data_IF_879984109625
#
_entry.id   IF_879984109625
#
_cell.length_a   1.000
_cell.length_b   1.000
_cell.length_c   1.000
_cell.angle_alpha   90.00
_cell.angle_beta   90.00
_cell.angle_gamma   90.00
#
_symmetry.space_group_name_H-M   'P 1'
#
loop_
_entity.id
_entity.type
_entity.pdbx_description
1 polymer ?
2 water ?
#
# COMPACT_ATOMS: atom_id res chain seq x y z
N UNK A 2 -9.37 -19.01 1.40
CA UNK A 2 -8.52 -18.05 2.14
C UNK A 2 -8.68 -16.59 1.66
N UNK A 3 -8.40 -15.63 2.59
CA UNK A 3 -8.43 -14.20 2.28
C UNK A 3 -7.35 -13.92 1.25
N UNK A 4 -7.68 -13.14 0.22
CA UNK A 4 -6.70 -12.84 -0.77
C UNK A 4 -6.65 -11.33 -1.00
N UNK A 5 -5.42 -10.80 -1.01
CA UNK A 5 -5.15 -9.42 -1.39
C UNK A 5 -4.37 -9.56 -2.68
N UNK A 6 -4.93 -9.05 -3.77
CA UNK A 6 -4.30 -9.16 -5.09
C UNK A 6 -4.05 -7.77 -5.68
N UNK A 7 -2.75 -7.51 -5.92
CA UNK A 7 -2.29 -6.26 -6.49
C UNK A 7 -2.30 -6.34 -8.01
N UNK A 8 -2.68 -5.25 -8.63
CA UNK A 8 -2.63 -5.12 -10.08
C UNK A 8 -2.23 -3.68 -10.41
N UNK A 9 -1.91 -3.40 -11.68
CA UNK A 9 -1.55 -2.05 -12.09
C UNK A 9 -0.06 -1.76 -12.07
N UNK A 10 0.74 -2.77 -11.71
CA UNK A 10 2.19 -2.64 -11.65
C UNK A 10 2.86 -2.77 -13.01
N UNK A 11 4.15 -3.08 -12.97
CA UNK A 11 4.94 -3.35 -14.16
C UNK A 11 6.04 -2.35 -14.45
N UNK A 12 6.50 -2.35 -15.71
CA UNK A 12 7.55 -1.46 -16.17
C UNK A 12 6.94 -0.10 -16.51
N UNK A 13 7.70 0.98 -16.24
CA UNK A 13 7.31 2.36 -16.49
C UNK A 13 8.58 3.21 -16.62
N UNK A 14 8.49 4.27 -17.42
CA UNK A 14 9.56 5.23 -17.63
C UNK A 14 9.62 6.16 -16.42
N UNK A 15 10.84 6.59 -16.06
CA UNK A 15 11.07 7.55 -14.97
C UNK A 15 10.32 8.84 -15.27
N UNK A 16 9.70 9.40 -14.25
CA UNK A 16 8.89 10.61 -14.36
C UNK A 16 7.45 10.27 -14.68
N UNK A 17 7.21 9.01 -15.03
CA UNK A 17 5.89 8.51 -15.36
C UNK A 17 5.07 8.20 -14.13
N UNK A 18 3.86 7.69 -14.36
CA UNK A 18 2.94 7.38 -13.27
C UNK A 18 2.38 5.97 -13.43
N UNK A 19 1.96 5.37 -12.33
CA UNK A 19 1.27 4.10 -12.30
C UNK A 19 0.27 4.21 -11.19
N UNK A 20 -0.80 3.44 -11.29
CA UNK A 20 -1.75 3.37 -10.20
C UNK A 20 -1.89 1.88 -9.81
N UNK A 21 -1.41 1.53 -8.62
CA UNK A 21 -1.57 0.17 -8.15
C UNK A 21 -2.95 0.06 -7.54
N UNK A 22 -3.56 -1.10 -7.69
CA UNK A 22 -4.83 -1.33 -7.06
C UNK A 22 -4.71 -2.62 -6.28
N UNK A 23 -5.44 -2.70 -5.22
CA UNK A 23 -5.38 -3.89 -4.41
C UNK A 23 -6.80 -4.23 -4.06
N UNK A 24 -7.24 -5.42 -4.49
CA UNK A 24 -8.60 -5.89 -4.33
C UNK A 24 -8.61 -6.90 -3.23
N UNK A 25 -9.40 -6.61 -2.19
CA UNK A 25 -9.52 -7.43 -1.00
C UNK A 25 -10.76 -8.29 -1.08
N UNK A 26 -10.59 -9.61 -0.97
CA UNK A 26 -11.70 -10.57 -1.01
C UNK A 26 -11.67 -11.51 0.21
N UNK A 27 -12.87 -11.84 0.69
CA UNK A 27 -13.05 -12.74 1.83
C UNK A 27 -13.44 -12.07 3.13
N UNK A 28 -13.23 -10.74 3.24
CA UNK A 28 -13.54 -9.97 4.47
C UNK A 28 -14.22 -8.65 4.18
N UNK A 29 -14.81 -8.06 5.24
CA UNK A 29 -15.44 -6.75 5.19
C UNK A 29 -14.28 -5.75 5.36
N UNK A 30 -13.75 -5.33 4.23
CA UNK A 30 -12.57 -4.47 4.05
C UNK A 30 -12.62 -3.14 4.85
N UNK A 31 -13.83 -2.62 5.13
CA UNK A 31 -14.03 -1.36 5.86
C UNK A 31 -13.62 -1.48 7.32
N UNK A 32 -13.41 -2.71 7.82
CA UNK A 32 -12.99 -2.86 9.21
C UNK A 32 -11.45 -2.95 9.27
N UNK A 33 -10.76 -2.63 8.15
CA UNK A 33 -9.32 -2.72 8.09
C UNK A 33 -8.66 -1.46 7.61
N UNK A 34 -7.52 -1.14 8.21
CA UNK A 34 -6.57 -0.18 7.72
C UNK A 34 -5.99 -0.91 6.51
N UNK A 35 -5.79 -0.19 5.41
CA UNK A 35 -5.16 -0.80 4.23
C UNK A 35 -3.89 -0.04 3.96
N UNK A 36 -2.92 -0.65 3.35
CA UNK A 36 -1.68 0.04 3.06
C UNK A 36 -0.79 -0.68 2.09
N UNK A 37 0.43 -0.16 1.97
CA UNK A 37 1.42 -0.71 1.06
C UNK A 37 2.75 -0.71 1.74
N UNK A 38 3.46 -1.79 1.51
CA UNK A 38 4.85 -1.93 1.87
C UNK A 38 5.59 -2.13 0.53
N UNK A 39 6.90 -1.92 0.50
CA UNK A 39 7.64 -2.28 -0.72
C UNK A 39 8.95 -2.88 -0.32
N UNK A 40 9.55 -3.61 -1.22
CA UNK A 40 10.85 -4.20 -0.95
C UNK A 40 11.64 -4.24 -2.23
N UNK A 41 12.71 -3.45 -2.25
CA UNK A 41 13.67 -3.39 -3.37
C UNK A 41 14.59 -4.62 -3.30
N UNK A 42 15.07 -5.17 -4.45
CA UNK A 42 15.98 -6.33 -4.37
C UNK A 42 17.24 -5.99 -3.57
N UNK A 43 17.59 -6.87 -2.64
CA UNK A 43 18.73 -6.72 -1.74
C UNK A 43 18.48 -5.86 -0.52
N UNK A 44 17.22 -5.37 -0.35
CA UNK A 44 16.87 -4.52 0.78
C UNK A 44 15.72 -5.12 1.61
N UNK A 45 15.55 -4.61 2.84
CA UNK A 45 14.48 -5.06 3.74
C UNK A 45 13.15 -4.42 3.29
N UNK A 46 12.03 -5.00 3.71
CA UNK A 46 10.70 -4.49 3.36
C UNK A 46 10.47 -3.23 4.18
N UNK A 47 9.91 -2.23 3.53
CA UNK A 47 9.67 -0.96 4.18
C UNK A 47 8.24 -0.54 4.04
N UNK A 48 7.77 0.16 5.03
CA UNK A 48 6.43 0.73 4.95
C UNK A 48 6.41 1.83 3.87
N UNK A 49 5.30 1.94 3.14
CA UNK A 49 5.18 2.98 2.12
C UNK A 49 4.06 3.94 2.52
N UNK A 50 2.86 3.40 2.80
CA UNK A 50 1.71 4.25 3.13
C UNK A 50 0.63 3.38 3.74
N UNK A 51 -0.27 3.98 4.48
CA UNK A 51 -1.46 3.33 5.00
C UNK A 51 -2.57 4.34 5.12
N UNK A 52 -3.80 3.87 5.02
CA UNK A 52 -4.99 4.70 5.13
C UNK A 52 -5.89 4.05 6.17
N UNK A 53 -6.45 4.88 7.02
CA UNK A 53 -7.32 4.42 8.09
C UNK A 53 -8.56 3.71 7.57
N UNK A 54 -9.22 2.96 8.47
CA UNK A 54 -10.41 2.14 8.17
C UNK A 54 -11.38 2.86 7.27
N UNK A 55 -11.75 4.09 7.65
CA UNK A 55 -12.74 4.86 6.91
C UNK A 55 -12.13 5.92 5.94
N UNK A 56 -10.81 6.03 5.89
CA UNK A 56 -10.15 6.99 4.99
C UNK A 56 -9.91 8.38 5.58
N UNK A 57 -10.17 8.54 6.87
CA UNK A 57 -9.98 9.83 7.50
C UNK A 57 -8.55 10.21 7.80
N UNK A 58 -7.64 9.22 7.87
CA UNK A 58 -6.24 9.46 8.19
C UNK A 58 -5.34 8.70 7.24
N UNK A 59 -4.27 9.34 6.81
CA UNK A 59 -3.32 8.74 5.88
C UNK A 59 -1.93 9.05 6.37
N UNK A 60 -1.02 8.09 6.20
CA UNK A 60 0.36 8.28 6.54
C UNK A 60 1.17 7.86 5.34
N UNK A 61 2.24 8.60 5.06
CA UNK A 61 3.19 8.33 4.00
C UNK A 61 4.57 8.28 4.59
N UNK A 62 5.36 7.33 4.09
CA UNK A 62 6.78 7.25 4.43
C UNK A 62 7.46 8.48 3.71
N UNK A 63 8.57 8.93 4.26
CA UNK A 63 9.32 10.06 3.68
C UNK A 63 9.72 9.74 2.26
N UNK A 64 9.99 8.46 1.97
CA UNK A 64 10.45 8.03 0.64
C UNK A 64 9.48 8.43 -0.48
N UNK A 65 8.18 8.55 -0.16
CA UNK A 65 7.15 8.74 -1.20
C UNK A 65 6.24 9.94 -0.97
N UNK A 66 6.26 10.54 0.25
CA UNK A 66 5.36 11.66 0.53
C UNK A 66 5.51 12.76 -0.53
N UNK A 67 4.38 13.29 -0.97
CA UNK A 67 4.41 14.34 -1.97
C UNK A 67 4.31 13.81 -3.39
N UNK A 68 4.64 12.51 -3.61
CA UNK A 68 4.58 11.93 -4.96
C UNK A 68 3.53 10.85 -5.09
N UNK A 69 3.26 10.11 -4.00
CA UNK A 69 2.30 9.02 -4.03
C UNK A 69 1.03 9.44 -3.31
N UNK A 70 -0.08 8.85 -3.72
CA UNK A 70 -1.33 9.14 -3.06
C UNK A 70 -2.03 7.82 -2.83
N UNK A 71 -2.44 7.57 -1.62
CA UNK A 71 -3.24 6.37 -1.32
C UNK A 71 -4.71 6.79 -1.25
N UNK A 72 -5.62 5.93 -1.68
CA UNK A 72 -7.04 6.20 -1.56
C UNK A 72 -7.69 4.85 -1.43
N UNK A 73 -8.92 4.84 -0.93
CA UNK A 73 -9.67 3.58 -0.79
C UNK A 73 -11.09 3.74 -1.20
N UNK A 74 -11.68 2.61 -1.59
CA UNK A 74 -13.06 2.62 -1.99
C UNK A 74 -13.71 1.49 -1.21
N UNK A 75 -14.39 1.85 -0.10
CA UNK A 75 -15.06 0.90 0.79
C UNK A 75 -16.19 0.11 0.11
N UNK A 76 -16.77 0.68 -0.96
CA UNK A 76 -17.88 0.05 -1.69
C UNK A 76 -17.38 -1.03 -2.67
N UNK A 77 -16.12 -0.93 -3.12
CA UNK A 77 -15.43 -1.83 -4.06
C UNK A 77 -14.38 -2.73 -3.40
N UNK A 78 -14.14 -2.57 -2.07
CA UNK A 78 -13.14 -3.35 -1.33
C UNK A 78 -11.77 -3.22 -2.01
N UNK A 79 -11.41 -1.99 -2.36
CA UNK A 79 -10.17 -1.72 -3.06
C UNK A 79 -9.42 -0.56 -2.41
N UNK A 80 -8.10 -0.65 -2.42
CA UNK A 80 -7.20 0.38 -2.00
C UNK A 80 -6.34 0.67 -3.24
N UNK A 81 -5.94 1.94 -3.43
CA UNK A 81 -5.12 2.31 -4.57
C UNK A 81 -3.89 3.00 -4.13
N UNK A 82 -2.86 2.93 -4.98
CA UNK A 82 -1.68 3.70 -4.72
C UNK A 82 -1.34 4.41 -6.01
N UNK A 83 7.65 8.94 -10.82
CA UNK A 83 8.41 7.74 -10.47
C UNK A 83 9.91 7.87 -10.72
N UNK A 84 -1.62 5.72 -6.07
CA UNK A 84 -1.29 6.48 -7.27
C UNK A 84 0.17 6.88 -7.10
N UNK A 85 1.01 6.45 -8.02
CA UNK A 85 2.44 6.73 -7.97
C UNK A 85 2.80 7.71 -9.07
N UNK A 86 3.13 8.92 -8.68
CA UNK A 86 3.54 9.95 -9.62
C UNK A 86 5.04 10.22 -9.54
N UNK A 87 5.56 10.87 -10.59
CA UNK A 87 6.97 11.28 -10.67
C UNK A 87 7.87 10.13 -10.24
N UNK A 88 10.71 7.33 -9.80
CA UNK A 88 12.19 7.40 -9.91
C UNK A 88 12.73 5.96 -9.92
N UNK A 89 13.96 5.72 -10.44
CA UNK A 89 14.53 4.36 -10.40
C UNK A 89 14.55 3.76 -8.98
N UNK A 90 14.78 4.62 -7.96
CA UNK A 90 14.77 4.25 -6.53
C UNK A 90 13.40 3.66 -6.08
N UNK A 91 12.31 3.85 -6.86
CA UNK A 91 10.97 3.31 -6.54
C UNK A 91 10.81 1.86 -7.07
N UNK A 92 11.83 1.34 -7.77
CA UNK A 92 11.75 -0.03 -8.26
C UNK A 92 11.69 -0.96 -7.05
N UNK A 93 10.68 -1.83 -7.02
CA UNK A 93 10.49 -2.73 -5.89
C UNK A 93 9.32 -3.62 -6.13
N UNK A 94 9.17 -4.59 -5.24
CA UNK A 94 7.96 -5.39 -5.18
C UNK A 94 7.08 -4.63 -4.16
N UNK A 95 5.89 -4.22 -4.58
CA UNK A 95 4.92 -3.49 -3.73
C UNK A 95 3.92 -4.47 -3.24
N UNK A 96 3.69 -4.49 -1.93
CA UNK A 96 2.76 -5.44 -1.34
C UNK A 96 1.65 -4.70 -0.63
N UNK A 97 0.41 -5.02 -0.99
CA UNK A 97 -0.75 -4.47 -0.31
C UNK A 97 -0.92 -5.19 1.04
N UNK A 98 -1.41 -4.47 2.04
CA UNK A 98 -1.62 -5.01 3.40
C UNK A 98 -2.97 -4.53 3.93
N UNK A 99 -3.52 -5.32 4.84
CA UNK A 99 -4.76 -5.01 5.52
C UNK A 99 -4.57 -5.41 6.97
N UNK A 100 -4.91 -4.52 7.88
CA UNK A 100 -4.71 -4.82 9.30
C UNK A 100 -5.47 -3.91 10.22
N UNK A 101 -5.03 -3.86 11.49
CA UNK A 101 -5.66 -3.04 12.55
C UNK A 101 -7.11 -3.42 12.72
N UNK A 102 -7.40 -4.73 12.58
CA UNK A 102 -8.74 -5.24 12.85
C UNK A 102 -8.94 -4.98 14.35
N UNK A 103 -10.16 -4.74 14.78
CA UNK A 103 -10.43 -4.47 16.19
C UNK A 103 -10.08 -3.05 16.59
N UNK A 104 -9.73 -2.19 15.61
CA UNK A 104 -9.45 -0.76 15.74
C UNK A 104 -8.34 -0.41 16.74
N UNK A 105 -7.22 -1.11 16.62
CA UNK A 105 -6.04 -0.81 17.42
C UNK A 105 -5.50 0.55 17.01
N UNK A 106 -4.91 1.29 17.96
CA UNK A 106 -4.37 2.63 17.75
C UNK A 106 -3.63 2.75 16.40
N UNK A 107 -4.20 3.52 15.48
CA UNK A 107 -3.60 3.74 14.17
C UNK A 107 -2.98 5.12 14.12
N UNK A 108 -1.67 5.16 14.29
CA UNK A 108 -0.90 6.39 14.29
C UNK A 108 0.21 6.29 13.28
N UNK A 109 0.95 7.41 13.09
CA UNK A 109 2.12 7.50 12.22
C UNK A 109 3.12 6.40 12.65
N UNK A 110 3.29 6.17 13.97
CA UNK A 110 4.19 5.15 14.49
C UNK A 110 3.71 3.72 14.20
N UNK A 111 2.47 3.38 14.62
CA UNK A 111 1.94 2.02 14.48
C UNK A 111 1.67 1.62 13.04
N UNK A 112 1.42 2.60 12.16
CA UNK A 112 1.21 2.33 10.74
C UNK A 112 2.42 1.58 10.15
N UNK A 113 3.62 1.84 10.69
CA UNK A 113 4.87 1.22 10.23
C UNK A 113 5.05 -0.23 10.67
N UNK A 114 4.32 -0.63 11.71
CA UNK A 114 4.49 -1.95 12.31
C UNK A 114 3.88 -3.07 11.51
N UNK A 115 4.74 -3.92 10.88
CA UNK A 115 4.28 -5.05 10.06
C UNK A 115 3.41 -6.02 10.86
N UNK A 116 3.67 -6.13 12.19
CA UNK A 116 2.89 -7.02 13.07
C UNK A 116 1.44 -6.65 13.16
N UNK A 117 1.10 -5.37 12.88
CA UNK A 117 -0.27 -4.86 12.93
C UNK A 117 -1.06 -5.25 11.70
N UNK A 118 -0.40 -5.77 10.65
CA UNK A 118 -1.10 -6.15 9.42
C UNK A 118 -1.43 -7.63 9.38
N UNK A 119 -2.73 -7.95 9.24
CA UNK A 119 -3.25 -9.32 9.24
C UNK A 119 -2.97 -10.05 7.94
N UNK A 120 -3.24 -9.36 6.80
CA UNK A 120 -3.15 -9.91 5.47
C UNK A 120 -2.15 -9.18 4.64
N UNK A 121 -1.41 -9.97 3.86
CA UNK A 121 -0.37 -9.48 2.98
C UNK A 121 -0.65 -10.01 1.59
N UNK A 122 -0.55 -9.14 0.62
CA UNK A 122 -0.78 -9.54 -0.77
C UNK A 122 0.34 -10.38 -1.33
N UNK A 123 0.17 -10.83 -2.59
CA UNK A 123 1.21 -11.60 -3.26
C UNK A 123 2.36 -10.71 -3.75
N UNK A 124 2.12 -9.41 -3.78
CA UNK A 124 3.08 -8.42 -4.25
C UNK A 124 3.10 -8.28 -5.75
N UNK A 125 3.53 -7.12 -6.21
CA UNK A 125 3.67 -6.82 -7.62
C UNK A 125 4.91 -5.99 -7.85
N UNK A 126 5.60 -6.30 -8.93
CA UNK A 126 6.82 -5.62 -9.31
C UNK A 126 6.54 -4.33 -10.06
N UNK A 127 7.14 -3.26 -9.60
CA UNK A 127 7.14 -1.98 -10.28
C UNK A 127 8.59 -1.74 -10.66
N UNK A 128 8.86 -1.61 -11.95
CA UNK A 128 10.22 -1.35 -12.45
C UNK A 128 10.26 -0.01 -13.12
N UNK A 129 11.06 0.90 -12.58
CA UNK A 129 11.22 2.24 -13.13
C UNK A 129 12.54 2.32 -13.88
N UNK A 130 12.43 2.42 -15.21
CA UNK A 130 13.56 2.45 -16.14
C UNK A 130 14.18 3.84 -16.23
#
# INVERSE_FOLDING_TARGET
MQVQLVESGGGLVQAGGSLRLSCAASGRTFSSYVMGWFRQAPGKEREFVTAISWSGGSIHYADSVKGRFTISRDNAKNTVYLLQMNSKPEDTAVYTCVAGFAGYGSFTSRSARDSDKYDYWGQGTKVTVSSHHHHHH
#
